data_IF_096220558202
#
_entry.id   IF_096220558202
#
_cell.length_a   1.000
_cell.length_b   1.000
_cell.length_c   1.000
_cell.angle_alpha   90.00
_cell.angle_beta   90.00
_cell.angle_gamma   90.00
#
_symmetry.space_group_name_H-M   'P 1'
#
loop_
_entity.id
_entity.type
_entity.pdbx_description
1 polymer ?
#
# COMPACT_ATOMS: atom_id res chain seq x y z
N UNK A 1 -29.41 1.45 -3.10
CA UNK A 1 -28.80 0.72 -1.66
C UNK A 1 -28.72 -0.69 -2.17
N UNK A 2 -30.10 -1.16 -1.99
CA UNK A 2 -30.04 -2.52 -2.67
C UNK A 2 -29.69 -3.34 -3.85
N UNK A 3 -29.68 -1.87 -5.09
CA UNK A 3 -28.89 -2.33 -6.22
C UNK A 3 -27.30 -2.53 -6.04
N UNK A 4 -26.69 -1.58 -5.35
CA UNK A 4 -24.97 -1.23 -5.07
C UNK A 4 -25.15 -2.43 -4.56
N UNK A 5 -25.02 -3.22 -3.60
CA UNK A 5 -24.61 -4.49 -2.73
C UNK A 5 -24.91 -5.58 -3.33
N UNK A 6 -26.26 -5.46 -4.23
CA UNK A 6 -26.50 -6.62 -5.51
C UNK A 6 -25.86 -6.65 -6.40
N UNK A 7 -25.70 -5.77 -6.95
CA UNK A 7 -24.97 -6.14 -8.32
C UNK A 7 -23.95 -5.43 -8.98
N UNK A 8 -23.12 -4.69 -7.46
CA UNK A 8 -21.76 -3.42 -7.82
C UNK A 8 -20.87 -4.44 -8.25
N UNK A 9 -19.87 -4.45 -9.10
CA UNK A 9 -18.47 -4.98 -9.14
C UNK A 9 -17.57 -4.98 -7.57
N UNK A 10 -18.17 -4.05 -6.78
CA UNK A 10 -16.91 -3.87 -5.53
C UNK A 10 -17.96 -4.54 -4.48
N UNK A 11 -18.93 -5.13 -4.25
CA UNK A 11 -20.16 -5.66 -3.40
C UNK A 11 -19.72 -7.35 -3.85
N UNK A 12 -18.28 -8.15 -3.83
CA UNK A 12 -18.26 -9.50 -3.90
C UNK A 12 -18.48 -10.43 -2.74
N UNK A 13 -19.07 -11.51 -3.34
CA UNK A 13 -18.63 -12.42 -2.33
C UNK A 13 -17.77 -12.76 -1.77
N UNK A 14 -17.80 -12.94 -0.04
CA UNK A 14 -16.54 -13.15 0.68
C UNK A 14 -15.96 -14.21 -0.02
N UNK A 15 -14.52 -13.89 0.27
CA UNK A 15 -13.64 -15.42 -0.13
C UNK A 15 -13.19 -16.22 1.31
N UNK A 16 -13.99 -17.27 1.90
CA UNK A 16 -14.26 -17.77 2.87
C UNK A 16 -13.15 -19.12 2.77
N UNK A 17 -12.13 -19.35 2.04
CA UNK A 17 -11.50 -20.52 1.78
C UNK A 17 -10.62 -21.09 2.90
N UNK A 18 -10.14 -19.71 3.47
CA UNK A 18 -9.41 -20.10 5.29
C UNK A 18 -9.37 -18.41 5.42
N UNK A 19 -8.95 -18.41 6.79
CA UNK A 19 -8.75 -16.59 7.65
C UNK A 19 -7.85 -15.94 6.92
N UNK A 20 -6.76 -16.41 6.66
CA UNK A 20 -6.10 -15.42 5.30
C UNK A 20 -6.68 -14.75 4.13
N UNK A 21 -7.06 -15.98 3.50
CA UNK A 21 -8.49 -15.71 2.37
C UNK A 21 -9.00 -14.56 2.59
N UNK A 22 -9.80 -14.92 4.03
CA UNK A 22 -10.64 -13.34 4.22
C UNK A 22 -9.60 -11.97 4.44
N UNK A 23 -8.89 -12.20 5.26
CA UNK A 23 -8.23 -11.10 5.50
C UNK A 23 -7.65 -10.23 4.14
N UNK A 24 -7.03 -11.34 3.39
CA UNK A 24 -6.61 -10.27 2.23
C UNK A 24 -7.42 -10.23 1.30
N UNK A 25 -8.74 -10.71 1.23
CA UNK A 25 -9.69 -10.12 0.99
C UNK A 25 -11.14 -8.69 1.34
N UNK A 26 -10.77 -8.97 2.52
CA UNK A 26 -10.81 -7.48 3.10
C UNK A 26 -9.75 -6.49 2.52
N UNK A 27 -8.75 -6.40 2.49
CA UNK A 27 -7.37 -5.70 2.04
C UNK A 27 -7.46 -5.19 0.86
N UNK A 28 -7.96 -5.80 -0.25
CA UNK A 28 -7.93 -5.76 -1.15
C UNK A 28 -8.28 -3.92 -2.14
N UNK A 29 -7.26 -3.64 -2.71
CA UNK A 29 -7.55 -2.41 -3.60
C UNK A 29 -7.67 -2.69 -4.78
N UNK A 30 -8.82 -2.64 -5.37
CA UNK A 30 -9.48 -2.64 -7.49
C UNK A 30 -9.12 -1.42 -7.59
N UNK A 31 -8.50 -0.98 -8.95
CA UNK A 31 -8.29 -0.31 -9.82
C UNK A 31 -9.61 -0.46 -10.83
N UNK A 32 -10.04 -1.88 -11.23
CA UNK A 32 -11.58 -1.67 -11.58
C UNK A 32 -12.69 -1.35 -11.03
N UNK A 33 -13.61 -0.98 -11.15
CA UNK A 33 -14.88 -0.72 -11.06
C UNK A 33 -15.64 0.46 -12.03
N UNK A 34 -17.25 1.08 -11.39
CA UNK A 34 -18.01 1.81 -12.13
C UNK A 34 -16.54 3.13 -11.57
N UNK A 35 -16.52 4.16 -12.34
CA UNK A 35 -15.11 5.60 -11.92
C UNK A 35 -14.01 4.77 -12.33
N UNK A 36 -13.65 3.49 -12.25
CA UNK A 36 -12.60 3.27 -12.11
C UNK A 36 -11.86 2.66 -13.69
N UNK A 37 -10.88 1.64 -14.09
CA UNK A 37 -10.32 1.42 -15.40
C UNK A 37 -11.39 0.48 -15.93
N UNK A 38 -11.77 0.17 -17.00
CA UNK A 38 -11.99 -1.05 -17.73
C UNK A 38 -10.70 -1.90 -17.90
N UNK A 39 -11.03 -3.65 -17.97
CA UNK A 39 -9.71 -4.29 -18.52
C UNK A 39 -9.15 -4.10 -19.92
N UNK A 40 -10.20 -3.77 -20.53
CA UNK A 40 -9.95 -3.52 -21.83
C UNK A 40 -9.29 -1.96 -21.91
N UNK A 41 -8.57 -1.18 -21.06
CA UNK A 41 -8.11 0.13 -21.42
C UNK A 41 -6.73 0.35 -20.52
N UNK A 42 -7.11 -0.37 -19.91
CA UNK A 42 -5.61 -0.78 -18.68
C UNK A 42 -4.45 -1.10 -19.58
N UNK A 43 -3.67 -0.43 -20.03
CA UNK A 43 -2.12 -0.70 -20.52
C UNK A 43 -1.33 -1.39 -19.77
N UNK A 44 0.19 -1.20 -19.78
CA UNK A 44 0.72 -1.23 -19.27
C UNK A 44 1.22 -0.83 -18.23
N UNK A 45 1.49 -0.19 -18.41
CA UNK A 45 1.80 1.26 -17.14
C UNK A 45 1.47 1.27 -16.29
N UNK A 46 -0.05 1.47 -16.16
CA UNK A 46 -0.96 1.17 -14.73
C UNK A 46 -1.16 -0.32 -14.25
N UNK A 47 -0.28 -1.11 -15.15
CA UNK A 47 -0.35 -2.48 -14.07
C UNK A 47 1.01 -2.65 -13.41
N UNK A 48 2.06 -1.90 -13.83
CA UNK A 48 3.73 -1.56 -12.98
C UNK A 48 3.96 -1.46 -12.12
N UNK A 49 4.99 -1.86 -10.96
CA UNK A 49 4.98 -1.18 -9.77
C UNK A 49 5.61 -0.36 -9.56
N UNK A 50 4.67 1.04 -9.38
CA UNK A 50 5.60 2.58 -9.42
C UNK A 50 6.27 2.14 -7.68
N UNK A 51 7.60 3.48 -7.58
CA UNK A 51 8.11 3.60 -6.56
C UNK A 51 7.44 3.99 -5.15
N UNK A 52 6.39 4.68 -5.25
CA UNK A 52 5.19 5.28 -4.04
C UNK A 52 4.79 4.13 -3.71
N UNK A 53 4.51 2.71 -4.46
CA UNK A 53 3.74 1.74 -3.60
C UNK A 53 4.74 0.90 -2.19
N UNK A 54 5.69 1.70 -2.59
CA UNK A 54 6.52 0.91 -1.43
C UNK A 54 5.71 1.34 -0.28
N UNK A 55 6.14 0.47 1.27
CA UNK A 55 4.71 0.59 2.18
C UNK A 55 3.41 0.69 1.98
N UNK A 56 2.95 1.11 0.99
CA UNK A 56 1.82 1.64 0.81
C UNK A 56 0.90 0.36 0.17
N UNK A 57 1.08 -0.15 -1.10
CA UNK A 57 0.83 -1.39 -2.03
C UNK A 57 1.64 -2.35 -1.93
N UNK A 58 1.12 -4.14 -1.46
CA UNK A 58 2.18 -4.71 -1.98
C UNK A 58 2.26 -4.95 -3.13
N UNK A 59 4.27 -5.23 -3.55
CA UNK A 59 4.75 -5.36 -5.16
C UNK A 59 4.42 -6.32 -5.17
N UNK A 60 3.82 -7.82 -4.70
CA UNK A 60 3.84 -8.94 -4.77
C UNK A 60 2.48 -9.78 -4.76
N UNK A 61 2.07 -9.20 -4.08
CA UNK A 61 0.75 -10.17 -4.11
C UNK A 61 -0.62 -9.43 -5.01
N UNK A 62 -0.49 -9.71 -6.54
CA UNK A 62 -1.30 -9.71 -7.23
C UNK A 62 -1.51 -10.85 -8.11
N UNK A 63 -3.19 -10.86 -8.28
CA UNK A 63 -3.13 -11.88 -9.45
C UNK A 63 -2.60 -12.27 -10.76
N UNK A 64 -1.51 -13.18 -10.93
CA UNK A 64 -1.07 -13.84 -11.79
C UNK A 64 -1.99 -13.35 -13.14
N UNK A 65 -3.27 -13.77 -13.68
CA UNK A 65 -3.88 -13.52 -14.27
C UNK A 65 -4.36 -12.54 -15.29
N UNK A 66 -5.38 -12.04 -16.21
CA UNK A 66 -5.51 -10.83 -16.76
C UNK A 66 -5.71 -9.52 -15.64
N UNK A 67 -5.60 -9.85 -14.72
CA UNK A 67 -6.31 -8.80 -13.62
C UNK A 67 -4.69 -8.44 -12.86
N UNK A 68 -3.52 -9.37 -13.46
CA UNK A 68 -2.61 -8.58 -12.64
C UNK A 68 -1.73 -7.23 -12.77
N UNK A 69 -1.47 -6.62 -11.96
CA UNK A 69 -1.65 -5.00 -11.34
C UNK A 69 -2.61 -4.23 -11.27
N UNK A 70 -3.89 -5.01 -11.60
CA UNK A 70 -5.26 -4.27 -11.35
C UNK A 70 -5.86 -4.60 -10.45
N UNK A 71 -5.25 -5.19 -9.60
CA UNK A 71 -5.97 -5.78 -8.23
C UNK A 71 -4.98 -5.89 -7.46
N UNK A 72 -4.40 -5.29 -5.97
CA UNK A 72 -3.10 -5.79 -5.30
C UNK A 72 -3.94 -5.62 -3.62
N UNK A 73 -3.31 -5.46 -2.75
CA UNK A 73 -3.13 -5.70 -1.81
C UNK A 73 -2.46 -4.64 -0.83
N UNK A 74 -3.48 -4.04 0.49
CA UNK A 74 -2.56 -3.23 1.18
C UNK A 74 -1.09 -3.82 1.81
N UNK A 75 -0.57 -2.81 1.59
CA UNK A 75 1.24 -3.70 2.83
C UNK A 75 0.72 -3.35 4.52
N UNK A 76 1.17 -3.65 5.01
CA UNK A 76 0.91 -4.20 6.43
C UNK A 76 0.61 -2.96 7.35
N UNK A 77 1.44 -1.83 7.18
CA UNK A 77 1.29 -0.83 8.21
C UNK A 77 0.72 0.53 7.19
N UNK A 78 0.27 -0.13 6.21
CA UNK A 78 -0.63 1.00 5.36
C UNK A 78 -2.00 1.79 5.89
N UNK A 79 -2.13 2.61 6.01
CA UNK A 79 -3.17 3.42 6.54
C UNK A 79 -3.92 4.33 5.41
N UNK A 80 -5.11 4.60 5.21
CA UNK A 80 -5.52 5.49 4.48
C UNK A 80 -5.96 7.02 5.01
N UNK A 81 -5.34 8.18 5.14
CA UNK A 81 -6.19 9.60 5.97
C UNK A 81 -7.82 10.00 5.34
N UNK A 82 -7.73 10.51 5.75
CA UNK A 82 -9.05 11.80 5.63
C UNK A 82 -9.45 11.86 4.13
N UNK A 83 -8.68 11.90 3.64
CA UNK A 83 -8.94 12.15 1.92
C UNK A 83 -8.49 11.38 0.79
N UNK A 84 -8.28 9.88 1.71
CA UNK A 84 -8.28 8.40 1.05
C UNK A 84 -7.08 8.28 0.61
N UNK A 85 -5.71 8.90 0.52
CA UNK A 85 -4.82 8.80 0.56
C UNK A 85 -4.02 7.66 1.38
N UNK A 86 -2.96 6.63 0.82
CA UNK A 86 -2.18 5.79 1.62
C UNK A 86 -0.94 6.69 1.87
N UNK A 87 -0.60 6.57 3.68
CA UNK A 87 0.61 6.56 4.00
C UNK A 87 0.67 5.47 5.00
N UNK A 88 2.42 5.86 5.23
CA UNK A 88 3.13 4.31 5.57
C UNK A 88 3.78 5.09 6.71
N UNK A 89 3.99 4.69 7.84
CA UNK A 89 4.97 4.84 9.02
C UNK A 89 6.27 5.01 9.14
N UNK A 90 6.83 5.71 9.36
CA UNK A 90 8.31 6.33 9.49
C UNK A 90 8.65 6.42 11.38
N UNK A 91 9.82 6.51 11.14
CA UNK A 91 10.84 7.13 12.43
C UNK A 91 11.49 8.46 11.96
N UNK A 92 11.15 9.46 12.82
CA UNK A 92 11.70 10.94 13.01
C UNK A 92 13.28 10.54 12.79
N UNK A 93 14.21 10.85 12.20
CA UNK A 93 15.51 11.32 12.45
C UNK A 93 15.68 12.29 12.89
N UNK A 94 16.38 13.28 14.04
CA UNK A 94 16.43 14.46 14.04
C UNK A 94 18.23 14.18 14.97
N UNK A 95 18.91 14.94 14.40
CA UNK A 95 19.99 15.32 14.80
C UNK A 95 21.00 14.45 14.66
N UNK A 96 20.89 13.40 13.63
CA UNK A 96 21.82 12.04 13.26
C UNK A 96 21.48 10.59 14.26
N UNK A 97 20.23 11.18 14.97
CA UNK A 97 19.67 10.27 16.06
C UNK A 97 18.21 9.80 15.67
N UNK A 98 18.17 8.77 15.35
CA UNK A 98 16.80 7.60 15.33
C UNK A 98 16.37 7.43 16.31
N UNK A 99 14.95 8.62 16.14
CA UNK A 99 14.01 8.61 17.23
C UNK A 99 12.96 7.37 17.37
N UNK A 100 11.91 7.35 18.39
CA UNK A 100 11.11 6.44 18.45
C UNK A 100 9.91 7.05 17.81
N UNK A 101 9.64 8.39 17.68
CA UNK A 101 8.68 9.31 17.59
C UNK A 101 8.25 8.69 15.78
N UNK A 102 6.97 8.18 15.31
CA UNK A 102 6.38 7.76 14.36
C UNK A 102 5.12 8.72 14.15
N UNK A 103 5.81 9.61 12.67
CA UNK A 103 5.25 9.76 11.66
C UNK A 103 4.46 9.10 10.37
N UNK A 104 3.12 9.10 9.65
CA UNK A 104 2.60 8.53 8.51
C UNK A 104 2.80 9.36 7.66
N UNK A 105 3.58 8.80 6.51
CA UNK A 105 3.21 10.21 5.53
C UNK A 105 2.74 9.56 4.48
N UNK A 106 2.45 10.25 3.78
CA UNK A 106 1.72 10.03 2.30
C UNK A 106 3.11 10.12 0.85
N UNK A 107 2.30 9.68 0.12
CA UNK A 107 3.74 9.42 -1.18
C UNK A 107 3.96 10.85 -1.45
N UNK A 108 3.40 12.20 -1.34
CA UNK A 108 3.59 13.31 -2.04
C UNK A 108 4.87 14.10 -0.69
N UNK A 109 3.76 13.49 0.30
CA UNK A 109 5.39 14.04 1.87
C UNK A 109 6.63 13.39 1.34
N UNK A 110 6.46 12.26 1.51
CA UNK A 110 7.72 10.92 1.48
C UNK A 110 8.58 11.34 0.25
N UNK A 111 8.35 12.63 -0.61
CA UNK A 111 8.83 12.57 -1.88
C UNK A 111 9.84 14.04 -1.15
N UNK A 112 9.43 14.98 -0.43
CA UNK A 112 10.49 16.08 0.10
C UNK A 112 11.39 15.27 1.40
N UNK A 113 11.58 13.56 1.32
CA UNK A 113 12.66 13.02 2.51
C UNK A 113 13.94 12.49 1.80
N UNK A 114 14.88 11.88 2.75
CA UNK A 114 15.14 11.16 2.12
C UNK A 114 15.10 9.91 3.17
N UNK A 115 14.57 8.85 2.95
CA UNK A 115 14.70 7.75 3.58
C UNK A 115 15.77 6.48 3.70
N UNK A 116 16.20 6.43 4.80
CA UNK A 116 17.01 5.43 5.21
C UNK A 116 16.26 3.63 5.33
N UNK A 117 16.91 3.01 5.45
CA UNK A 117 16.55 1.84 5.35
C UNK A 117 16.23 0.95 6.71
N UNK A 118 15.30 -0.10 6.69
CA UNK A 118 15.24 -0.34 8.09
C UNK A 118 16.44 -1.20 9.04
N UNK A 119 16.93 -2.05 7.81
CA UNK A 119 18.38 -2.68 8.29
C UNK A 119 19.68 -2.12 8.40
N UNK A 120 19.81 -0.57 8.52
CA UNK A 120 20.28 0.05 8.59
C UNK A 120 21.11 -0.33 10.01
N UNK A 121 22.59 -0.32 10.46
CA UNK A 121 23.05 -0.72 11.71
C UNK A 121 23.20 0.60 12.28
N UNK A 122 23.07 0.55 13.30
CA UNK A 122 22.67 1.84 14.44
C UNK A 122 23.67 0.99 15.96
N UNK A 123 24.36 2.27 16.40
CA UNK A 123 25.00 2.03 17.72
C UNK A 123 23.85 2.04 18.40
N UNK A 124 24.38 2.02 20.31
CA UNK A 124 23.41 1.80 21.59
C UNK A 124 22.81 3.36 21.62
N UNK A 125 23.09 4.51 21.29
CA UNK A 125 22.91 5.74 21.36
C UNK A 125 21.74 6.19 20.22
N UNK A 126 21.46 5.57 19.07
CA UNK A 126 20.85 5.38 18.12
C UNK A 126 20.95 6.26 16.88
N UNK A 127 22.74 6.26 16.65
CA UNK A 127 23.51 6.91 15.58
C UNK A 127 23.53 5.87 14.46
N UNK A 128 23.76 6.45 13.29
CA UNK A 128 24.30 5.53 12.44
C UNK A 128 25.97 5.09 12.16
N UNK A 129 26.11 3.67 11.85
CA UNK A 129 27.34 2.91 12.68
C UNK A 129 27.92 3.04 11.67
N UNK A 130 27.63 3.26 9.83
CA UNK A 130 28.36 3.40 8.40
C UNK A 130 28.07 4.57 7.59
N UNK A 131 28.65 5.39 8.06
CA UNK A 131 29.47 6.75 7.16
C UNK A 131 31.18 7.77 7.26
#
# INVERSE_FOLDING_TARGET
>A
VKEFFGSSQLSQFMDQNNPLSEITHKRRISALGPGGLTRERAGFEVRDVHPTHYGRVCPIETPEGPNIGLINSLSVYAQTNEYGFLETPYRLVRDDVVTDEIHYLSAIEEGNFIIAQANTVLDDDGHFVDE
#
